data_IF_528563453468
#
_entry.id   IF_528563453468
#
_cell.length_a   1.000
_cell.length_b   1.000
_cell.length_c   1.000
_cell.angle_alpha   90.00
_cell.angle_beta   90.00
_cell.angle_gamma   90.00
#
_symmetry.space_group_name_H-M   'P 1'
#
loop_
_entity.id
_entity.type
_entity.pdbx_description
1 polymer ?
#
# COMPACT_ATOMS: atom_id res chain seq x y z
N UNK A 1 -21.15 43.90 -48.77
CA UNK A 1 -20.73 44.27 -49.84
C UNK A 1 -19.17 42.93 -50.22
N UNK A 2 -19.80 41.82 -51.05
CA UNK A 2 -18.61 41.16 -51.66
C UNK A 2 -17.80 40.24 -51.51
N UNK A 3 -18.28 39.07 -50.75
CA UNK A 3 -18.28 37.82 -51.83
C UNK A 3 -16.92 37.22 -52.56
N UNK A 4 -16.91 35.63 -51.82
CA UNK A 4 -16.35 34.84 -52.85
C UNK A 4 -15.25 33.67 -52.34
N UNK A 5 -16.03 32.38 -52.18
CA UNK A 5 -15.48 31.58 -52.30
C UNK A 5 -15.34 31.08 -53.79
N UNK A 6 -14.76 30.17 -54.56
CA UNK A 6 -14.56 28.19 -54.28
C UNK A 6 -13.27 27.98 -54.73
N UNK A 7 -13.04 26.52 -54.58
CA UNK A 7 -12.80 25.77 -55.34
C UNK A 7 -11.45 25.15 -55.53
N UNK A 8 -11.53 23.81 -55.01
CA UNK A 8 -11.57 22.15 -55.41
C UNK A 8 -10.83 22.33 -56.41
N UNK A 9 -10.05 20.78 -56.09
CA UNK A 9 -9.56 19.57 -56.86
C UNK A 9 -8.21 18.99 -56.70
N UNK A 10 -9.14 17.66 -56.24
CA UNK A 10 -8.27 15.97 -56.73
C UNK A 10 -8.67 16.13 -57.72
N UNK A 11 -8.56 14.98 -58.35
CA UNK A 11 -7.26 13.79 -57.46
C UNK A 11 -6.27 13.34 -58.79
N UNK A 12 -5.47 12.56 -58.89
CA UNK A 12 -4.94 11.59 -59.68
C UNK A 12 -3.98 10.12 -59.20
N UNK A 13 -4.34 9.03 -58.91
CA UNK A 13 -4.02 8.01 -59.48
C UNK A 13 -2.66 7.55 -60.14
N UNK A 14 -2.05 6.40 -59.62
CA UNK A 14 -1.45 5.36 -60.62
C UNK A 14 -0.15 4.87 -59.69
N UNK A 15 0.14 3.65 -59.54
CA UNK A 15 0.61 2.47 -60.50
C UNK A 15 1.00 1.91 -59.50
N UNK A 16 1.27 0.62 -59.07
CA UNK A 16 2.24 -0.68 -58.83
C UNK A 16 2.26 -1.06 -60.08
N UNK A 17 3.52 -1.96 -60.09
CA UNK A 17 4.07 -3.29 -59.60
C UNK A 17 5.31 -3.55 -59.61
N UNK A 18 5.43 -4.90 -58.98
CA UNK A 18 6.64 -6.20 -59.61
C UNK A 18 7.62 -6.36 -58.43
N UNK A 19 7.47 -7.19 -57.56
CA UNK A 19 7.79 -8.68 -57.40
C UNK A 19 9.55 -8.94 -57.48
N UNK A 20 10.30 -9.32 -56.76
CA UNK A 20 11.51 -10.57 -57.11
C UNK A 20 11.18 -11.01 -55.75
N UNK A 21 11.29 -12.81 -55.76
CA UNK A 21 11.72 -13.59 -54.88
C UNK A 21 13.30 -13.79 -54.77
N UNK A 22 13.15 -13.85 -53.42
CA UNK A 22 14.83 -15.24 -53.43
C UNK A 22 14.61 -15.42 -51.97
N UNK A 23 14.60 -16.95 -51.95
CA UNK A 23 14.47 -18.07 -51.52
C UNK A 23 16.22 -17.85 -50.92
N UNK A 24 16.09 -18.00 -49.61
CA UNK A 24 17.24 -18.98 -48.59
C UNK A 24 16.65 -19.62 -47.31
N UNK A 25 17.20 -20.72 -47.71
CA UNK A 25 16.59 -22.08 -46.51
C UNK A 25 16.59 -21.62 -45.20
N UNK A 26 16.15 -22.23 -44.55
CA UNK A 26 16.47 -23.06 -43.14
C UNK A 26 17.25 -22.89 -42.03
N UNK A 27 16.39 -22.42 -41.34
CA UNK A 27 17.22 -23.48 -39.92
C UNK A 27 16.07 -23.95 -38.86
N UNK A 28 15.38 -25.30 -38.24
CA UNK A 28 14.77 -25.78 -37.83
C UNK A 28 14.64 -25.46 -36.40
N UNK A 29 13.88 -24.58 -35.69
CA UNK A 29 14.05 -24.49 -34.13
C UNK A 29 12.58 -25.14 -33.67
N UNK A 30 12.88 -26.56 -33.34
CA UNK A 30 12.36 -27.32 -32.71
C UNK A 30 11.25 -26.71 -31.65
N UNK A 31 10.06 -27.28 -32.39
CA UNK A 31 8.54 -26.71 -31.22
C UNK A 31 8.29 -27.62 -30.16
N UNK A 32 9.04 -27.49 -29.21
CA UNK A 32 8.36 -28.33 -28.37
C UNK A 32 7.31 -28.31 -27.69
N UNK A 33 6.20 -29.31 -27.45
CA UNK A 33 4.69 -29.25 -27.58
C UNK A 33 4.38 -28.14 -26.40
N UNK A 34 3.47 -27.80 -26.08
CA UNK A 34 2.97 -27.38 -24.58
C UNK A 34 3.07 -27.80 -24.11
N UNK A 35 2.36 -29.40 -23.82
CA UNK A 35 2.13 -30.19 -23.03
C UNK A 35 3.33 -30.95 -22.05
N UNK A 36 4.38 -30.39 -22.36
CA UNK A 36 6.03 -30.92 -21.51
C UNK A 36 5.87 -29.59 -20.37
N UNK A 37 5.41 -28.31 -20.91
CA UNK A 37 5.78 -27.31 -20.00
C UNK A 37 4.49 -27.28 -18.91
N UNK A 38 3.68 -27.75 -19.15
CA UNK A 38 2.27 -28.63 -18.28
C UNK A 38 2.81 -29.44 -17.02
N UNK A 39 3.35 -30.69 -17.77
CA UNK A 39 3.81 -31.95 -16.62
C UNK A 39 5.11 -30.67 -15.49
N UNK A 40 5.48 -30.59 -16.42
CA UNK A 40 6.72 -29.54 -15.52
C UNK A 40 6.88 -28.82 -13.99
N UNK A 41 5.67 -27.81 -14.43
CA UNK A 41 4.98 -27.10 -13.86
C UNK A 41 4.40 -28.09 -12.66
N UNK A 42 3.08 -28.95 -13.03
CA UNK A 42 2.67 -30.41 -11.81
C UNK A 42 3.60 -31.01 -11.34
N UNK A 43 4.61 -31.38 -11.69
CA UNK A 43 5.78 -31.62 -10.81
C UNK A 43 6.00 -30.73 -10.28
N UNK A 44 6.65 -30.03 -10.14
CA UNK A 44 7.26 -28.32 -9.01
C UNK A 44 6.34 -28.31 -8.26
N UNK A 45 5.25 -27.75 -8.51
CA UNK A 45 3.85 -27.58 -7.46
C UNK A 45 3.65 -29.03 -6.51
N UNK A 46 3.89 -30.46 -7.04
CA UNK A 46 3.64 -31.11 -6.03
C UNK A 46 5.10 -31.91 -4.85
N UNK A 47 5.71 -31.03 -5.75
CA UNK A 47 7.30 -31.28 -4.94
C UNK A 47 7.25 -30.42 -3.62
N UNK A 48 6.64 -29.03 -3.83
CA UNK A 48 6.72 -28.30 -2.73
C UNK A 48 5.50 -27.79 -2.27
N UNK A 49 4.69 -28.88 -2.45
CA UNK A 49 3.64 -28.75 -1.20
C UNK A 49 3.65 -30.04 -0.38
N UNK A 50 4.91 -31.16 -0.73
CA UNK A 50 5.38 -32.17 -0.20
C UNK A 50 6.48 -31.50 1.01
N UNK A 51 7.07 -30.56 0.50
CA UNK A 51 8.33 -30.14 1.31
C UNK A 51 7.14 -28.78 1.99
N UNK A 52 6.47 -28.50 2.33
CA UNK A 52 5.37 -27.83 2.98
C UNK A 52 4.89 -28.43 4.16
N UNK A 53 4.32 -29.84 3.93
CA UNK A 53 3.83 -30.75 4.59
C UNK A 53 5.05 -31.79 5.50
N UNK A 54 6.02 -32.13 4.78
CA UNK A 54 6.79 -32.10 6.00
C UNK A 54 7.34 -31.26 7.34
N UNK A 55 7.72 -29.56 6.94
CA UNK A 55 7.49 -28.57 7.83
C UNK A 55 6.41 -28.70 8.71
N UNK A 56 5.41 -29.23 8.69
CA UNK A 56 4.65 -28.75 9.12
C UNK A 56 4.31 -30.03 10.37
N UNK A 57 5.03 -31.39 9.86
CA UNK A 57 4.84 -32.48 10.91
C UNK A 57 5.94 -32.28 11.57
N UNK A 58 7.30 -32.05 11.08
CA UNK A 58 8.16 -31.72 12.06
C UNK A 58 7.68 -30.23 13.38
N UNK A 59 6.95 -29.66 13.12
CA UNK A 59 6.34 -28.20 14.08
C UNK A 59 5.77 -28.76 15.07
N UNK A 60 4.79 -29.84 14.87
CA UNK A 60 4.23 -30.80 15.67
C UNK A 60 4.79 -31.62 16.66
N UNK A 61 5.66 -31.81 16.24
CA UNK A 61 6.35 -33.18 17.36
C UNK A 61 7.24 -32.13 18.28
N UNK A 62 7.36 -31.31 18.87
CA UNK A 62 8.23 -30.50 19.29
C UNK A 62 7.55 -29.79 20.84
N UNK A 63 6.50 -30.73 20.97
CA UNK A 63 5.31 -29.95 21.88
C UNK A 63 5.12 -31.85 23.28
N UNK A 64 6.13 -31.94 23.58
CA UNK A 64 5.88 -32.27 25.04
C UNK A 64 7.28 -33.00 25.39
N UNK A 65 7.31 -32.76 26.88
CA UNK A 65 8.26 -33.28 27.59
C UNK A 65 9.13 -32.39 28.52
N UNK A 66 8.87 -31.75 29.74
CA UNK A 66 8.78 -32.12 30.78
C UNK A 66 9.06 -31.23 31.97
N UNK A 67 8.57 -31.19 33.18
CA UNK A 67 9.11 -30.34 34.12
C UNK A 67 10.12 -31.01 34.78
N UNK A 68 11.12 -30.04 35.62
CA UNK A 68 12.07 -30.40 35.95
C UNK A 68 13.07 -29.24 36.78
N UNK A 69 13.16 -28.77 38.09
CA UNK A 69 13.08 -27.70 39.18
C UNK A 69 14.43 -26.57 38.63
N UNK A 70 14.50 -25.52 38.95
CA UNK A 70 15.32 -25.07 40.19
C UNK A 70 16.74 -25.00 39.57
N UNK A 71 17.13 -23.73 38.99
CA UNK A 71 18.47 -22.93 40.26
C UNK A 71 18.50 -21.72 39.43
N UNK A 72 19.05 -20.79 40.17
CA UNK A 72 19.31 -19.42 40.42
C UNK A 72 20.79 -19.28 39.82
N UNK A 73 21.52 -18.69 38.58
CA UNK A 73 22.47 -17.50 38.49
C UNK A 73 21.87 -16.56 37.84
N UNK A 74 22.34 -15.09 38.39
CA UNK A 74 22.18 -14.01 37.97
C UNK A 74 23.03 -14.16 36.69
N UNK A 75 23.11 -13.78 35.41
CA UNK A 75 23.62 -13.03 34.43
C UNK A 75 23.32 -11.79 33.98
N UNK A 76 23.69 -10.65 34.27
CA UNK A 76 23.54 -9.42 33.61
C UNK A 76 23.30 -9.45 32.42
N UNK A 77 22.90 -9.41 31.43
CA UNK A 77 22.91 -9.37 29.58
C UNK A 77 22.77 -7.90 29.58
N UNK A 78 22.93 -6.83 29.31
CA UNK A 78 22.51 -5.92 28.61
C UNK A 78 22.40 -5.79 27.40
N UNK A 79 21.31 -6.24 26.66
CA UNK A 79 20.50 -6.57 25.24
C UNK A 79 20.56 -4.82 25.04
N UNK A 80 21.18 -4.18 24.27
CA UNK A 80 20.26 -3.15 23.92
C UNK A 80 19.20 -3.16 22.24
N UNK A 81 18.35 -3.18 23.53
CA UNK A 81 16.89 -3.28 22.33
C UNK A 81 16.68 -1.94 21.86
N UNK A 82 17.05 -1.96 20.59
CA UNK A 82 16.08 -0.45 19.95
C UNK A 82 15.37 -0.29 20.06
N UNK A 83 14.27 0.24 21.06
CA UNK A 83 13.44 0.34 21.42
C UNK A 83 12.38 1.06 19.97
N UNK A 84 11.71 0.57 19.13
CA UNK A 84 10.22 1.25 19.04
C UNK A 84 9.88 1.83 20.00
N UNK A 85 9.90 3.35 19.48
CA UNK A 85 9.11 3.73 20.96
C UNK A 85 7.37 2.87 20.84
N UNK A 86 7.35 2.57 21.92
CA UNK A 86 5.85 1.89 22.91
C UNK A 86 4.75 3.18 22.36
N UNK A 87 3.76 2.38 21.78
CA UNK A 87 2.98 3.48 21.32
C UNK A 87 2.29 4.16 22.65
N UNK A 88 2.93 5.19 22.21
CA UNK A 88 2.10 6.41 23.53
C UNK A 88 0.30 6.31 23.36
N UNK A 89 0.12 5.13 24.66
CA UNK A 89 -1.27 5.38 24.97
C UNK A 89 -1.98 6.92 24.46
N UNK A 90 -2.86 7.21 23.50
CA UNK A 90 -3.12 8.45 23.16
C UNK A 90 -4.14 8.58 24.05
N UNK A 91 -3.54 9.96 24.84
CA UNK A 91 -4.34 10.60 25.89
C UNK A 91 -5.78 10.93 25.25
N UNK A 92 -6.98 10.41 25.92
CA UNK A 92 -8.15 10.22 25.66
C UNK A 92 -8.65 11.50 25.82
N UNK A 93 -9.02 12.54 24.61
CA UNK A 93 -9.31 13.99 24.05
C UNK A 93 -10.81 13.76 24.11
N UNK A 94 -11.94 14.58 24.19
CA UNK A 94 -13.01 14.76 23.63
C UNK A 94 -12.99 13.86 22.68
N UNK A 95 -14.48 13.44 22.49
CA UNK A 95 -14.99 12.96 21.03
C UNK A 95 -15.68 13.87 20.09
N UNK A 96 -14.82 13.71 19.14
CA UNK A 96 -15.76 15.19 17.92
C UNK A 96 -16.81 14.68 17.96
N UNK A 97 -17.78 15.59 17.59
CA UNK A 97 -18.97 15.81 17.07
C UNK A 97 -19.13 15.06 15.41
N UNK A 98 -19.78 13.83 15.92
CA UNK A 98 -20.32 13.20 14.31
C UNK A 98 -19.22 11.81 14.70
N UNK A 99 -18.35 11.64 15.62
CA UNK A 99 -17.53 10.57 15.80
C UNK A 99 -18.09 9.62 16.35
N UNK A 100 -17.59 8.31 16.05
CA UNK A 100 -18.17 6.96 16.73
C UNK A 100 -17.35 7.37 18.15
N UNK A 101 -17.96 7.27 19.41
CA UNK A 101 -17.85 7.23 20.71
C UNK A 101 -16.94 5.70 20.90
N UNK A 102 -17.26 4.69 20.31
CA UNK A 102 -16.91 3.29 20.36
C UNK A 102 -16.70 3.07 18.82
N UNK A 103 -14.93 3.23 18.50
CA UNK A 103 -14.99 2.85 17.00
C UNK A 103 -15.32 1.29 17.02
N UNK A 104 -15.55 0.99 15.82
CA UNK A 104 -16.32 -0.42 15.18
C UNK A 104 -15.74 -0.51 13.93
N UNK A 105 -15.36 -1.73 13.63
CA UNK A 105 -14.70 -1.73 12.50
C UNK A 105 -15.61 -1.30 10.93
N UNK A 106 -15.64 -0.89 10.25
CA UNK A 106 -16.33 -0.20 9.27
C UNK A 106 -15.25 -0.33 7.86
N UNK A 107 -15.82 -0.16 6.60
CA UNK A 107 -14.90 -0.37 5.20
C UNK A 107 -14.94 1.69 4.98
N UNK A 108 -14.24 1.89 5.22
CA UNK A 108 -14.83 3.80 4.46
C UNK A 108 -14.64 4.12 3.10
N UNK A 109 -15.73 5.26 2.66
CA UNK A 109 -16.16 5.56 1.20
C UNK A 109 -15.59 6.82 1.27
N UNK A 110 -15.34 7.27 2.34
CA UNK A 110 -15.14 8.71 2.50
C UNK A 110 -13.85 9.15 3.51
N UNK A 111 -13.13 10.15 3.13
CA UNK A 111 -12.49 10.66 4.51
C UNK A 111 -12.74 12.50 4.32
N UNK A 112 -12.28 13.10 5.31
CA UNK A 112 -11.80 13.86 5.69
C UNK A 112 -10.97 14.47 6.87
N UNK A 113 -9.99 15.80 6.76
CA UNK A 113 -9.25 16.16 7.38
C UNK A 113 -9.59 17.35 7.93
N UNK A 114 -10.46 18.02 9.39
CA UNK A 114 -10.68 18.98 9.62
C UNK A 114 -9.68 20.13 9.94
N UNK A 115 -8.65 20.17 10.21
CA UNK A 115 -7.70 21.25 10.19
C UNK A 115 -6.89 21.53 8.93
N UNK A 116 -6.79 20.86 7.59
CA UNK A 116 -6.67 20.61 5.98
C UNK A 116 -7.81 21.38 5.61
N UNK A 117 -9.41 21.14 5.55
CA UNK A 117 -10.44 21.72 5.26
C UNK A 117 -10.49 20.67 4.10
N UNK A 118 -10.12 19.08 3.61
CA UNK A 118 -9.90 18.73 2.79
C UNK A 118 -11.14 17.59 3.31
N UNK A 119 -11.80 16.75 1.76
CA UNK A 119 -12.53 15.77 2.00
C UNK A 119 -12.55 14.93 0.34
N UNK A 120 -12.42 13.75 0.40
CA UNK A 120 -12.73 12.96 -0.61
C UNK A 120 -12.98 11.31 -0.76
N UNK A 121 -12.46 10.71 -1.72
CA UNK A 121 -13.16 9.46 -1.46
C UNK A 121 -12.18 8.25 -0.69
N UNK A 122 -12.55 7.09 -0.36
CA UNK A 122 -11.71 6.28 0.11
C UNK A 122 -11.88 5.12 -0.81
N UNK A 123 -11.16 4.75 -1.67
CA UNK A 123 -10.80 3.65 -2.54
C UNK A 123 -10.73 2.07 -1.85
N UNK A 124 -11.24 1.04 -1.67
CA UNK A 124 -11.07 -0.13 -1.30
C UNK A 124 -9.95 -0.82 -2.47
N UNK A 125 -8.89 -0.76 -1.80
CA UNK A 125 -7.22 -1.65 -2.69
C UNK A 125 -7.12 -3.16 -1.96
N UNK A 126 -6.41 -4.08 -2.58
CA UNK A 126 -5.59 -4.67 -2.44
C UNK A 126 -4.64 -4.99 -2.72
N UNK A 127 -3.36 -5.60 -2.95
CA UNK A 127 -2.06 -5.60 -3.38
C UNK A 127 -2.02 -4.92 -4.34
N UNK A 128 -0.98 -4.17 -4.99
CA UNK A 128 -0.40 -3.31 -6.21
C UNK A 128 0.69 -4.64 -7.28
N UNK A 129 1.06 -4.29 -8.15
CA UNK A 129 1.66 -5.86 -9.20
C UNK A 129 3.21 -5.95 -8.35
N UNK A 130 3.82 -4.98 -7.41
CA UNK A 130 5.13 -5.01 -6.62
C UNK A 130 4.26 -5.69 -5.14
N UNK A 131 3.49 -6.36 -4.89
CA UNK A 131 3.05 -6.93 -3.54
C UNK A 131 3.04 -5.85 -2.15
N UNK A 132 2.89 -3.92 -2.68
CA UNK A 132 2.67 -3.34 -1.75
C UNK A 132 0.90 -2.86 -1.64
N UNK A 133 0.44 -2.43 -0.43
CA UNK A 133 -0.92 -1.61 -0.26
C UNK A 133 -0.93 -0.66 -1.70
N UNK A 134 -2.03 -0.84 -2.45
CA UNK A 134 -2.28 -0.86 -3.45
C UNK A 134 -2.63 0.86 -3.54
N UNK A 135 -2.72 1.86 -4.43
CA UNK A 135 -2.83 3.33 -4.41
C UNK A 135 -4.31 3.91 -4.93
N UNK A 136 -5.02 4.77 -4.79
CA UNK A 136 -5.83 5.78 -5.98
C UNK A 136 -5.40 5.22 -7.38
N UNK A 137 -6.43 5.42 -8.44
CA UNK A 137 -5.97 5.84 -9.78
C UNK A 137 -4.55 6.87 -10.01
N UNK A 138 -3.77 6.86 -10.86
CA UNK A 138 -2.92 7.85 -10.90
C UNK A 138 -3.05 9.02 -11.32
N UNK A 139 -4.46 9.46 -11.67
CA UNK A 139 -5.18 10.52 -12.29
C UNK A 139 -6.07 10.99 -11.51
N UNK A 140 -5.85 10.64 -10.21
CA UNK A 140 -7.46 10.80 -8.97
C UNK A 140 -6.17 11.55 -7.69
N UNK A 141 -5.69 12.77 -7.76
CA UNK A 141 -4.39 13.17 -6.75
C UNK A 141 -5.34 13.79 -5.75
N UNK A 142 -6.88 13.31 -5.31
CA UNK A 142 -7.56 14.06 -3.63
C UNK A 142 -8.06 12.38 -3.04
N UNK A 143 -8.19 11.21 -3.80
CA UNK A 143 -8.86 9.96 -3.45
C UNK A 143 -7.35 9.19 -2.06
N UNK A 144 -7.82 8.58 -1.06
CA UNK A 144 -7.31 7.59 -0.51
C UNK A 144 -7.60 6.33 -1.29
N UNK A 145 -6.46 5.25 -0.65
CA UNK A 145 -7.32 4.04 -0.89
C UNK A 145 -7.03 3.65 0.76
N UNK A 146 -7.88 2.47 0.90
CA UNK A 146 -7.60 1.77 1.77
C UNK A 146 -7.70 0.65 1.93
N UNK A 147 -5.92 -0.22 2.14
CA UNK A 147 -5.29 -1.52 1.94
C UNK A 147 -6.72 -2.67 2.85
N UNK A 148 -7.25 -3.40 2.03
CA UNK A 148 -8.43 -4.56 2.78
C UNK A 148 -8.00 -5.55 3.06
N UNK A 149 -6.71 -5.98 2.74
CA UNK A 149 -6.31 -7.35 3.43
C UNK A 149 -5.32 -7.26 4.54
N UNK A 150 -5.56 -5.94 5.04
CA UNK A 150 -5.01 -5.61 6.45
C UNK A 150 -6.30 -5.18 7.90
N UNK A 151 -6.19 -4.39 8.77
CA UNK A 151 -6.76 -4.57 9.47
C UNK A 151 -8.25 -3.01 9.10
N UNK A 152 -9.08 -3.61 9.67
CA UNK A 152 -10.25 -2.60 9.19
C UNK A 152 -10.19 -1.17 9.74
N UNK A 153 -10.48 -0.34 8.85
CA UNK A 153 -10.82 1.30 9.69
C UNK A 153 -11.68 0.96 11.41
N UNK A 154 -11.60 1.25 12.31
CA UNK A 154 -11.87 0.59 13.62
C UNK A 154 -12.03 0.08 14.61
N UNK A 155 -10.68 -1.10 14.17
CA UNK A 155 -10.70 -2.21 14.72
C UNK A 155 -9.77 -1.66 15.59
N UNK A 156 -9.80 -2.84 16.70
CA UNK A 156 -9.37 -2.52 18.45
C UNK A 156 -7.81 -3.02 18.60
N UNK A 157 -7.59 -3.59 17.63
CA UNK A 157 -6.22 -3.71 16.81
C UNK A 157 -5.43 -3.44 15.55
N UNK A 158 -4.34 -3.52 15.30
CA UNK A 158 -3.36 -3.37 14.03
C UNK A 158 -3.35 -2.07 13.51
N UNK A 159 -2.99 -1.95 12.71
CA UNK A 159 -2.25 -0.83 11.94
C UNK A 159 -3.48 -0.86 10.01
N UNK A 160 -4.32 -0.48 10.18
CA UNK A 160 -5.12 -0.03 8.77
C UNK A 160 -4.73 0.66 8.55
N UNK A 161 -4.01 0.85 7.21
CA UNK A 161 -3.27 1.03 5.76
C UNK A 161 -4.23 1.99 4.96
N UNK A 162 -3.52 3.11 5.13
CA UNK A 162 -3.92 4.26 3.65
C UNK A 162 -3.10 4.68 2.98
N UNK A 163 -3.57 4.74 1.62
CA UNK A 163 -2.60 5.25 1.04
C UNK A 163 -3.06 6.45 0.01
N UNK A 164 -1.98 7.52 -0.13
CA UNK A 164 -2.33 8.26 -1.38
C UNK A 164 -1.12 8.94 -1.80
N UNK A 165 -1.59 9.59 -2.89
CA UNK A 165 -0.55 10.18 -4.43
C UNK A 165 -0.07 11.44 -3.70
N UNK A 166 1.56 10.94 -4.07
CA UNK A 166 1.91 12.38 -4.14
C UNK A 166 2.61 12.51 -5.72
N UNK A 167 2.33 13.54 -6.15
CA UNK A 167 2.91 14.14 -7.32
C UNK A 167 4.22 14.97 -7.28
N UNK A 168 5.29 14.65 -8.17
CA UNK A 168 6.64 15.25 -8.56
C UNK A 168 6.56 16.80 -8.37
N UNK A 169 5.16 17.17 -9.38
CA UNK A 169 4.84 18.69 -9.68
C UNK A 169 3.75 18.92 -8.47
N UNK A 170 3.90 18.61 -7.33
CA UNK A 170 2.57 18.83 -6.59
C UNK A 170 1.40 18.77 -6.81
N UNK A 171 0.46 19.26 -5.82
CA UNK A 171 -1.01 19.53 -6.23
C UNK A 171 -2.14 17.82 -5.82
N UNK A 172 -1.41 16.83 -5.71
CA UNK A 172 -1.43 15.64 -4.89
C UNK A 172 -2.11 15.80 -3.19
N UNK A 173 -2.88 14.54 -2.78
CA UNK A 173 -3.15 14.84 -1.44
C UNK A 173 -1.69 14.20 -0.53
N UNK A 174 -0.85 13.73 -0.95
CA UNK A 174 0.30 13.48 -0.18
C UNK A 174 0.92 14.37 -0.20
N UNK A 175 1.51 15.31 -1.39
CA UNK A 175 1.91 16.63 -1.45
C UNK A 175 1.45 17.55 -0.18
N UNK A 176 0.17 17.69 -0.28
CA UNK A 176 -0.51 18.64 1.15
C UNK A 176 0.05 17.98 2.49
N UNK A 177 -0.40 17.01 2.79
CA UNK A 177 -0.15 16.25 3.87
C UNK A 177 1.24 16.39 4.47
N UNK A 178 2.62 16.52 3.67
CA UNK A 178 3.85 16.73 3.93
C UNK A 178 4.25 17.73 3.36
N UNK A 179 3.09 19.11 3.52
CA UNK A 179 3.63 20.50 3.27
C UNK A 179 4.25 20.91 4.79
N UNK A 180 5.34 21.63 5.06
CA UNK A 180 5.72 22.14 5.91
C UNK A 180 5.24 23.33 6.38
N UNK A 181 4.02 23.75 6.20
CA UNK A 181 3.36 25.11 6.40
C UNK A 181 2.17 25.00 6.76
N UNK A 182 1.80 24.26 5.81
CA UNK A 182 0.10 23.74 5.57
C UNK A 182 -0.39 22.77 5.59
N UNK A 183 0.62 21.70 5.97
CA UNK A 183 0.41 20.34 6.13
C UNK A 183 -0.26 20.26 7.42
N UNK A 184 -0.45 18.39 7.59
CA UNK A 184 -1.31 17.86 8.58
C UNK A 184 -0.36 18.27 10.17
N UNK A 185 -1.52 18.83 11.46
CA UNK A 185 -0.63 18.85 12.38
C UNK A 185 -1.06 18.25 13.72
N UNK A 186 0.02 17.72 14.25
CA UNK A 186 0.08 16.69 15.66
C UNK A 186 -1.62 17.60 16.12
N UNK A 187 -2.78 16.73 16.36
CA UNK A 187 -3.94 16.81 16.74
C UNK A 187 -4.87 16.90 16.31
N UNK A 188 -4.77 16.88 14.66
CA UNK A 188 -5.90 17.43 13.71
C UNK A 188 -6.59 15.86 13.37
N UNK A 189 -7.96 15.76 13.35
CA UNK A 189 -8.53 14.62 13.10
C UNK A 189 -9.00 14.53 11.74
N UNK A 190 -9.05 13.18 11.25
CA UNK A 190 -8.95 12.83 10.29
C UNK A 190 -10.00 11.61 10.25
N UNK A 191 -11.40 11.88 10.15
CA UNK A 191 -12.50 11.22 9.87
C UNK A 191 -12.87 10.10 8.44
N UNK A 192 -12.66 9.22 8.69
CA UNK A 192 -13.30 7.77 7.56
C UNK A 192 -14.67 7.60 7.48
N UNK A 193 -15.17 7.67 7.34
CA UNK A 193 -17.10 7.56 7.02
C UNK A 193 -17.32 6.15 5.87
N UNK A 194 -18.27 5.43 6.41
CA UNK A 194 -18.76 4.30 5.62
C UNK A 194 -19.80 4.90 4.33
N UNK A 195 -20.29 3.78 3.95
CA UNK A 195 -21.71 3.85 2.81
C UNK A 195 -22.77 4.50 3.88
N UNK A 196 -22.82 3.90 5.24
CA UNK A 196 -24.36 4.04 6.05
C UNK A 196 -24.01 5.29 6.61
N UNK A 197 -22.71 5.95 7.14
CA UNK A 197 -22.70 7.73 7.81
C UNK A 197 -21.92 7.22 8.99
N UNK A 198 -21.71 5.85 9.30
CA UNK A 198 -20.35 5.68 10.25
C UNK A 198 -19.59 6.24 9.86
N UNK A 199 -19.06 7.39 11.05
CA UNK A 199 -17.26 7.44 10.80
C UNK A 199 -16.89 7.73 12.03
N UNK A 200 -15.45 6.38 11.84
CA UNK A 200 -14.57 6.43 12.87
C UNK A 200 -13.27 7.53 12.90
N UNK A 201 -13.18 8.27 13.49
CA UNK A 201 -12.05 9.12 13.68
C UNK A 201 -10.70 8.83 14.24
N UNK A 202 -9.70 9.20 13.73
CA UNK A 202 -8.29 9.52 14.26
C UNK A 202 -7.64 10.48 14.44
N UNK A 203 -6.67 10.74 15.50
CA UNK A 203 -6.21 11.76 15.64
C UNK A 203 -4.84 11.61 15.43
N UNK A 204 -3.94 12.71 14.13
CA UNK A 204 -2.91 12.60 14.07
C UNK A 204 -1.61 12.89 15.40
N UNK A 205 -0.77 11.91 15.59
CA UNK A 205 0.53 12.19 16.19
C UNK A 205 1.52 12.54 15.16
N UNK A 206 2.13 11.41 14.59
CA UNK A 206 3.42 11.85 14.30
C UNK A 206 3.53 11.17 12.86
N UNK A 207 4.60 11.50 11.97
CA UNK A 207 4.98 10.88 10.83
C UNK A 207 6.41 10.00 10.89
N UNK A 208 7.12 9.29 10.68
CA UNK A 208 8.24 8.48 10.15
C UNK A 208 8.33 8.85 8.63
N UNK A 209 9.51 9.28 8.05
CA UNK A 209 10.38 8.85 6.76
C UNK A 209 11.12 7.97 6.36
N UNK A 210 10.79 7.01 6.28
CA UNK A 210 11.45 5.20 5.38
C UNK A 210 12.05 5.35 4.32
N UNK A 211 13.45 5.43 3.60
CA UNK A 211 14.14 5.11 2.21
C UNK A 211 13.74 3.61 1.95
N UNK A 212 13.18 3.54 0.67
CA UNK A 212 12.51 2.45 0.53
C UNK A 212 13.45 1.15 0.14
N UNK A 213 14.79 1.71 0.15
CA UNK A 213 16.25 0.65 0.21
C UNK A 213 16.46 -0.09 1.50
N UNK A 214 16.00 0.84 2.07
CA UNK A 214 16.31 0.35 3.46
C UNK A 214 15.21 -0.01 4.38
N UNK A 215 14.05 -0.09 3.92
CA UNK A 215 13.09 -0.67 4.25
C UNK A 215 12.96 -2.52 4.55
N UNK A 216 12.45 -2.60 5.96
CA UNK A 216 12.67 -4.13 6.62
C UNK A 216 10.97 -4.35 6.12
N UNK A 217 10.89 -5.60 5.38
CA UNK A 217 9.11 -5.84 5.35
C UNK A 217 8.77 -6.85 6.26
N UNK A 218 9.50 -6.99 7.04
CA UNK A 218 9.54 -7.91 8.56
C UNK A 218 8.76 -7.03 9.81
N UNK A 219 9.31 -5.98 9.17
CA UNK A 219 9.04 -4.75 10.39
C UNK A 219 7.73 -4.39 10.40
N UNK A 220 7.17 -3.86 12.01
CA UNK A 220 5.84 -3.70 12.14
C UNK A 220 5.88 -2.13 11.64
N UNK A 221 6.39 -1.59 11.16
CA UNK A 221 6.58 -0.51 11.10
C UNK A 221 5.08 0.39 10.23
N UNK A 222 5.04 -0.70 9.15
CA UNK A 222 3.52 -0.12 8.09
C UNK A 222 2.42 -1.18 8.41
N UNK A 223 2.80 -2.43 8.12
CA UNK A 223 2.12 -3.69 8.08
C UNK A 223 2.19 -4.43 9.75
N UNK A 224 1.25 -3.87 10.21
CA UNK A 224 0.66 -4.47 11.70
C UNK A 224 -0.34 -4.97 11.96
N UNK A 225 -0.37 -6.33 11.98
CA UNK A 225 -1.91 -7.06 12.46
C UNK A 225 -2.48 -6.94 13.59
N UNK A 226 -1.62 -6.89 14.56
CA UNK A 226 -1.50 -7.03 16.41
C UNK A 226 -1.36 -6.34 16.83
N UNK A 227 -0.90 -5.12 16.97
CA UNK A 227 0.04 -4.00 18.06
C UNK A 227 -1.26 -3.41 17.99
N UNK A 228 -1.12 -2.44 18.65
CA UNK A 228 -2.30 -1.14 18.83
C UNK A 228 -3.20 -0.77 17.92
N UNK A 229 -4.34 -0.42 18.21
CA UNK A 229 -5.37 -0.02 17.18
C UNK A 229 -4.96 1.57 16.44
N UNK A 230 -4.36 1.38 15.55
CA UNK A 230 -3.54 2.73 14.83
C UNK A 230 -4.41 2.64 13.09
N UNK A 231 -4.42 3.68 12.64
CA UNK A 231 -4.60 4.05 11.07
C UNK A 231 -3.53 4.88 10.23
N UNK A 232 -2.62 4.23 9.34
CA UNK A 232 -1.62 5.05 8.65
C UNK A 232 -1.89 5.14 7.80
N UNK A 233 -1.65 6.51 7.09
CA UNK A 233 -1.51 7.03 5.93
C UNK A 233 -0.35 6.64 5.26
N UNK A 234 0.33 6.46 4.43
CA UNK A 234 1.79 6.24 3.67
C UNK A 234 1.16 7.01 2.33
N UNK A 235 2.27 7.66 1.84
CA UNK A 235 2.49 8.45 0.47
C UNK A 235 3.95 8.42 -0.22
N UNK A 236 4.26 8.41 -0.91
CA UNK A 236 5.76 8.58 -2.15
C UNK A 236 6.51 9.45 -1.45
N UNK A 237 7.84 10.47 -1.34
CA UNK A 237 8.06 11.63 -1.12
C UNK A 237 9.74 11.50 -1.47
N UNK A 238 10.36 11.88 -1.57
CA UNK A 238 11.44 12.04 -2.30
C UNK A 238 11.90 12.08 -3.43
N UNK A 239 11.29 12.34 -5.09
CA UNK A 239 11.60 12.47 -6.27
C UNK A 239 12.61 12.63 -6.87
N UNK A 240 13.10 10.86 -7.69
CA UNK A 240 14.55 11.17 -8.16
C UNK A 240 14.25 11.33 -9.77
N UNK A 241 14.51 13.06 -10.33
CA UNK A 241 14.36 12.80 -11.75
C UNK A 241 15.21 11.89 -12.68
N UNK A 242 16.02 11.43 -11.96
CA UNK A 242 17.12 10.79 -12.73
C UNK A 242 16.63 9.09 -13.12
N UNK A 243 15.75 8.81 -12.19
CA UNK A 243 15.02 7.34 -12.45
C UNK A 243 13.68 7.49 -12.67
N UNK A 244 12.68 8.79 -12.11
CA UNK A 244 11.26 9.29 -12.15
C UNK A 244 10.55 8.76 -11.44
N UNK A 245 10.93 8.18 -10.36
CA UNK A 245 10.94 7.11 -8.81
C UNK A 245 11.10 7.67 -7.85
N UNK A 246 10.14 7.48 -6.40
CA UNK A 246 10.15 7.86 -5.36
C UNK A 246 11.06 7.22 -4.28
N UNK A 247 12.21 7.72 -4.27
CA UNK A 247 13.39 7.08 -2.69
C UNK A 247 12.36 6.77 -1.42
N UNK A 248 11.80 7.77 -1.00
CA UNK A 248 11.38 7.18 0.26
C UNK A 248 9.88 7.04 0.47
N UNK A 249 9.11 6.89 1.64
CA UNK A 249 7.95 6.95 1.78
C UNK A 249 7.66 7.67 3.25
N UNK A 250 6.39 8.67 3.60
CA UNK A 250 6.27 8.91 4.81
C UNK A 250 4.98 8.43 5.07
N UNK A 251 4.66 8.21 6.50
CA UNK A 251 3.72 6.97 7.29
C UNK A 251 3.37 8.37 7.88
N UNK A 252 2.18 8.20 7.74
CA UNK A 252 1.43 9.36 8.91
C UNK A 252 0.73 8.46 10.16
N UNK A 253 1.21 8.24 11.00
CA UNK A 253 0.48 7.34 12.24
C UNK A 253 -0.72 8.16 13.09
N UNK A 254 -1.51 7.57 13.17
CA UNK A 254 -3.19 8.07 14.08
C UNK A 254 -3.78 7.20 14.77
N UNK A 255 -3.87 7.71 15.63
CA UNK A 255 -4.69 6.76 16.84
C UNK A 255 -6.09 7.23 16.83
N UNK A 256 -6.99 6.34 16.86
CA UNK A 256 -8.46 6.10 17.14
C UNK A 256 -8.84 7.03 18.02
N UNK A 257 -9.81 7.93 18.51
CA UNK A 257 -10.51 8.96 19.25
C UNK A 257 -11.41 8.01 20.12
N UNK A 258 -11.80 7.98 21.24
CA UNK A 258 -12.72 6.85 21.82
C UNK A 258 -12.65 7.75 23.29
#
# INVERSE_FOLDING_TARGET
>A
MTDRSPRRQEPSTGSTPSNSSTTHAGDSAQSGSPKWRIVALVVVIALIIAAIAVIFIQRNNDSDSAAGAASSTTATTTSSTSGIPAASAAKKGPVPAGCMKTPKPIVPVKYSIDGMKVSAKVLSRGVDETGAAGAPPKNDPSSMAWFNQGPKIGSDKGNAVLTAHTYHKGGALGNRLYDKNNGIKKGDIIRLTDKTGQTVCYRYDHDTKVVVKDYNPNSNILYDNNGPAQAAIVICWDYVKKTGEFDSRVIFYTYPVA
#
